data_IF_610431606377
#
_entry.id   IF_610431606377
#
_cell.length_a   1.000
_cell.length_b   1.000
_cell.length_c   1.000
_cell.angle_alpha   90.00
_cell.angle_beta   90.00
_cell.angle_gamma   90.00
#
_symmetry.space_group_name_H-M   'P 1'
#
loop_
_entity.id
_entity.type
_entity.pdbx_description
1 polymer ?
#
# COMPACT_ATOMS: atom_id res chain seq x y z
N UNK A 1 -13.05 3.59 27.14
CA UNK A 1 -13.17 2.53 26.11
C UNK A 1 -11.58 2.92 25.42
N UNK A 2 -10.71 1.91 25.84
CA UNK A 2 -9.51 1.62 25.19
C UNK A 2 -10.58 1.68 23.26
N UNK A 3 -9.70 2.44 23.00
CA UNK A 3 -10.16 2.56 21.16
C UNK A 3 -8.93 1.59 20.88
N UNK A 4 -9.19 0.60 20.02
CA UNK A 4 -8.37 -0.65 19.86
C UNK A 4 -7.75 0.30 18.91
N UNK A 5 -5.80 0.57 18.77
CA UNK A 5 -5.00 1.29 18.24
C UNK A 5 -5.07 0.26 17.04
N UNK A 6 -5.50 1.23 16.14
CA UNK A 6 -5.41 0.19 14.49
C UNK A 6 -3.89 -0.34 14.21
N UNK A 7 -3.82 -1.36 14.15
CA UNK A 7 -2.47 -2.35 13.33
C UNK A 7 -1.97 -2.02 12.65
N UNK A 8 -0.58 -1.18 12.70
CA UNK A 8 0.17 -0.43 11.58
C UNK A 8 1.06 -1.25 10.96
N UNK A 9 1.30 -0.96 9.40
CA UNK A 9 1.98 -1.73 8.27
C UNK A 9 2.50 -1.21 7.99
N UNK A 10 3.94 -1.99 7.50
CA UNK A 10 5.66 -0.96 6.84
C UNK A 10 5.47 -2.19 5.59
N UNK A 11 4.92 -1.49 4.36
CA UNK A 11 4.76 -2.11 3.31
C UNK A 11 5.80 -1.56 2.10
N UNK A 12 6.86 -2.61 1.94
CA UNK A 12 7.91 -2.25 0.42
C UNK A 12 7.57 -2.95 -0.51
N UNK A 13 7.10 -1.60 -1.32
CA UNK A 13 7.09 -1.84 -2.96
C UNK A 13 8.52 -1.72 -3.75
N UNK A 14 8.85 -2.99 -4.14
CA UNK A 14 10.43 -2.84 -4.88
C UNK A 14 9.97 -2.22 -5.80
N UNK A 15 8.80 -1.98 -6.73
CA UNK A 15 8.82 -1.64 -7.95
C UNK A 15 9.51 -2.32 -9.10
N UNK A 16 10.23 -1.91 -10.44
CA UNK A 16 10.52 -2.95 -11.38
C UNK A 16 12.26 -3.41 -11.08
N UNK A 17 12.41 -3.91 -9.55
CA UNK A 17 13.74 -3.88 -8.95
C UNK A 17 14.08 -5.47 -8.26
N UNK A 18 15.14 -6.18 -8.50
CA UNK A 18 15.70 -7.05 -8.16
C UNK A 18 14.84 -8.61 -8.77
N UNK A 19 16.09 -9.18 -9.25
CA UNK A 19 16.16 -10.44 -9.96
C UNK A 19 15.67 -11.47 -8.99
N UNK A 20 16.05 -12.58 -8.72
CA UNK A 20 15.64 -14.11 -8.00
C UNK A 20 16.70 -14.50 -7.10
N UNK A 21 17.79 -14.21 -7.51
CA UNK A 21 18.94 -14.22 -6.91
C UNK A 21 18.72 -12.83 -5.35
N UNK A 22 18.73 -11.67 -6.48
CA UNK A 22 18.54 -10.59 -5.25
C UNK A 22 17.19 -10.90 -4.37
N UNK A 23 16.31 -11.38 -4.56
CA UNK A 23 15.65 -11.88 -3.83
C UNK A 23 15.51 -12.45 -2.45
N UNK A 24 16.74 -13.68 -3.13
CA UNK A 24 17.19 -14.52 -1.89
C UNK A 24 17.45 -13.99 -0.85
N UNK A 25 18.82 -12.99 -2.14
CA UNK A 25 19.90 -12.61 -0.92
C UNK A 25 18.95 -11.64 0.10
N UNK A 26 18.27 -10.50 -0.37
CA UNK A 26 17.16 -9.96 0.32
C UNK A 26 17.05 -10.48 1.56
N UNK A 27 16.15 -11.58 1.67
CA UNK A 27 15.73 -11.78 2.63
C UNK A 27 16.39 -12.69 3.58
N UNK A 28 17.60 -13.32 2.98
CA UNK A 28 18.39 -13.97 4.04
C UNK A 28 18.86 -12.85 4.76
N UNK A 29 19.53 -12.12 4.21
CA UNK A 29 19.83 -10.25 5.04
C UNK A 29 18.43 -10.07 6.00
N UNK A 30 17.30 -9.63 5.27
CA UNK A 30 16.30 -9.13 6.20
C UNK A 30 15.59 -9.59 7.04
N UNK A 31 15.26 -11.07 7.21
CA UNK A 31 14.44 -11.85 8.27
C UNK A 31 14.90 -11.94 9.87
N UNK A 32 16.32 -11.98 10.10
CA UNK A 32 17.07 -11.70 11.13
C UNK A 32 16.86 -10.53 11.58
N UNK A 33 16.78 -9.44 10.80
CA UNK A 33 17.20 -8.29 11.28
C UNK A 33 15.43 -7.42 11.89
N UNK A 34 14.13 -8.35 11.62
CA UNK A 34 12.55 -8.13 11.97
C UNK A 34 12.21 -8.89 12.60
N UNK A 35 13.45 -10.42 12.95
CA UNK A 35 12.47 -11.29 13.42
C UNK A 35 11.31 -10.81 14.89
N UNK A 36 12.20 -9.60 15.74
CA UNK A 36 11.45 -9.60 16.82
C UNK A 36 10.05 -8.63 16.78
N UNK A 37 10.38 -7.83 15.62
CA UNK A 37 9.30 -7.54 14.80
C UNK A 37 7.83 -7.64 15.08
N UNK A 38 7.33 -7.35 16.04
CA UNK A 38 5.71 -7.87 16.25
C UNK A 38 4.77 -6.64 16.79
N UNK A 39 5.50 -5.42 16.36
CA UNK A 39 4.52 -3.88 16.77
C UNK A 39 3.22 -3.87 15.31
N UNK A 40 3.91 -4.41 14.37
CA UNK A 40 3.39 -4.01 12.71
C UNK A 40 3.35 -5.27 12.26
N UNK A 41 2.82 -5.22 10.93
CA UNK A 41 2.67 -5.88 10.17
C UNK A 41 3.69 -5.95 8.82
N UNK A 42 4.36 -6.84 8.13
CA UNK A 42 5.48 -6.02 7.19
C UNK A 42 4.90 -6.88 5.97
N UNK A 43 4.63 -6.23 4.79
CA UNK A 43 4.48 -6.32 3.71
C UNK A 43 5.37 -6.23 2.67
N UNK A 44 5.96 -7.47 1.67
CA UNK A 44 7.09 -6.97 0.25
C UNK A 44 5.94 -7.06 -0.45
N UNK A 45 6.36 -6.14 -1.68
CA UNK A 45 5.66 -6.30 -2.81
C UNK A 45 6.92 -6.91 -3.92
N UNK A 46 7.25 -7.86 -4.34
CA UNK A 46 8.61 -8.18 -5.09
C UNK A 46 7.44 -8.02 -6.92
N UNK A 47 8.76 -7.62 -8.19
CA UNK A 47 7.82 -7.69 -8.82
C UNK A 47 7.04 -9.70 -9.36
N UNK A 48 6.19 -9.34 -10.29
CA UNK A 48 5.40 -11.07 -10.42
C UNK A 48 6.83 -12.16 -10.73
N UNK A 49 7.81 -12.22 -11.30
CA UNK A 49 8.37 -12.74 -11.74
C UNK A 49 9.54 -13.14 -10.22
N UNK A 50 9.53 -13.07 -9.41
CA UNK A 50 10.11 -13.13 -7.73
C UNK A 50 8.70 -13.38 -6.80
N UNK A 51 7.80 -13.18 -6.89
CA UNK A 51 6.98 -13.85 -5.77
C UNK A 51 6.86 -15.10 -5.41
N UNK A 52 7.18 -16.30 -6.20
CA UNK A 52 6.91 -17.60 -6.16
C UNK A 52 8.55 -17.64 -4.65
N UNK A 53 9.43 -17.71 -4.89
CA UNK A 53 10.48 -17.05 -4.62
C UNK A 53 10.28 -16.18 -2.98
N UNK A 54 9.83 -15.45 -3.71
CA UNK A 54 9.91 -14.62 -1.95
C UNK A 54 9.00 -15.02 -1.05
N UNK A 55 7.46 -15.94 -1.70
CA UNK A 55 7.21 -16.77 -0.55
C UNK A 55 7.84 -17.69 -0.19
N UNK A 56 8.63 -18.63 -1.01
CA UNK A 56 9.48 -19.63 -0.14
C UNK A 56 10.50 -18.97 0.74
N UNK A 57 10.97 -17.50 0.47
CA UNK A 57 12.06 -17.40 1.67
C UNK A 57 11.59 -16.81 2.61
N UNK A 58 10.01 -16.40 2.93
CA UNK A 58 9.59 -15.91 4.34
C UNK A 58 8.63 -17.10 4.99
N UNK A 59 9.09 -18.43 4.09
CA UNK A 59 8.46 -19.47 4.96
C UNK A 59 8.64 -19.44 6.49
N UNK A 60 7.47 -19.52 7.55
CA UNK A 60 7.83 -19.48 8.50
C UNK A 60 8.00 -17.96 9.45
N UNK A 61 7.78 -17.10 8.45
CA UNK A 61 8.13 -15.97 9.22
C UNK A 61 6.73 -15.24 9.23
N UNK A 62 6.93 -14.28 9.60
CA UNK A 62 5.30 -13.52 9.42
C UNK A 62 5.03 -12.24 8.64
N UNK A 63 6.22 -12.09 7.66
CA UNK A 63 6.18 -11.44 6.37
C UNK A 63 5.00 -11.99 5.79
N UNK A 64 4.64 -10.72 5.20
CA UNK A 64 3.17 -11.04 3.86
C UNK A 64 4.20 -10.80 2.40
N UNK A 65 3.53 -11.23 1.28
CA UNK A 65 4.03 -10.98 0.19
C UNK A 65 3.27 -10.51 -0.38
N UNK A 66 3.27 -9.70 -1.49
CA UNK A 66 2.20 -9.05 -2.00
C UNK A 66 2.25 -8.74 -3.88
N UNK A 67 1.11 -8.81 -4.11
CA UNK A 67 1.34 -8.13 -5.76
C UNK A 67 1.47 -7.05 -6.27
N UNK A 68 2.17 -6.14 -7.11
CA UNK A 68 1.93 -4.84 -7.47
C UNK A 68 1.21 -4.60 -8.12
N UNK A 69 0.17 -5.01 -8.96
CA UNK A 69 -1.27 -5.28 -9.66
C UNK A 69 -1.52 -5.98 -9.93
N UNK A 70 -2.84 -6.20 -10.28
CA UNK A 70 -3.63 -7.58 -10.66
C UNK A 70 -4.80 -6.79 -11.69
N UNK A 71 -4.63 -7.90 -12.68
CA UNK A 71 -5.94 -8.01 -13.46
C UNK A 71 -7.27 -7.45 -12.90
N UNK A 72 -8.24 -7.11 -13.73
CA UNK A 72 -9.77 -7.33 -13.36
C UNK A 72 -10.53 -8.37 -13.96
N UNK A 73 -9.84 -9.30 -14.12
CA UNK A 73 -10.55 -10.11 -14.80
C UNK A 73 -9.89 -11.65 -14.08
N UNK A 74 -10.74 -12.33 -13.55
CA UNK A 74 -10.38 -13.97 -13.11
C UNK A 74 -9.83 -14.55 -14.49
N UNK A 75 -9.93 -14.57 -15.07
CA UNK A 75 -8.78 -15.11 -16.33
C UNK A 75 -9.28 -14.26 -17.71
N UNK A 76 -8.83 -15.09 -18.89
CA UNK A 76 -9.07 -14.56 -19.89
C UNK A 76 -8.11 -14.33 -21.45
N UNK A 77 -8.21 -13.60 -22.15
CA UNK A 77 -7.83 -12.74 -23.22
C UNK A 77 -6.47 -11.78 -22.89
N UNK A 78 -5.91 -11.62 -21.97
CA UNK A 78 -5.38 -10.78 -21.67
C UNK A 78 -4.14 -10.73 -21.70
N UNK A 79 -3.44 -11.19 -22.59
CA UNK A 79 -1.40 -11.54 -22.72
C UNK A 79 -0.96 -10.35 -22.00
N UNK A 80 -0.07 -11.26 -20.96
CA UNK A 80 0.63 -10.07 -20.12
C UNK A 80 0.18 -10.02 -18.80
N UNK A 81 -1.20 -10.21 -18.58
CA UNK A 81 -1.84 -9.71 -17.21
C UNK A 81 -1.62 -10.61 -16.17
N UNK A 82 -1.86 -10.37 -15.21
CA UNK A 82 -1.79 -11.71 -13.76
C UNK A 82 -2.98 -11.29 -13.09
N UNK A 83 -4.04 -12.39 -12.76
CA UNK A 83 -4.98 -12.02 -12.44
C UNK A 83 -5.17 -12.50 -11.06
N UNK A 84 -5.89 -12.21 -10.29
CA UNK A 84 -6.60 -12.54 -8.25
C UNK A 84 -5.83 -13.65 -7.92
N UNK A 85 -6.75 -14.58 -9.00
CA UNK A 85 -6.76 -16.09 -8.20
C UNK A 85 -4.80 -16.79 -8.53
N UNK A 86 -4.29 -16.01 -9.78
CA UNK A 86 -3.25 -16.68 -9.61
C UNK A 86 -2.20 -16.33 -8.59
N UNK A 87 -2.43 -14.64 -7.71
CA UNK A 87 -1.62 -14.02 -7.25
C UNK A 87 -1.84 -14.67 -5.58
N UNK A 88 -3.04 -15.25 -5.47
CA UNK A 88 -3.35 -16.12 -4.08
C UNK A 88 -3.20 -17.01 -4.18
N UNK A 89 -2.69 -18.33 -5.26
CA UNK A 89 -2.13 -19.27 -5.29
C UNK A 89 -0.98 -19.25 -5.00
N UNK A 90 0.07 -17.86 -5.90
CA UNK A 90 1.49 -18.00 -5.74
C UNK A 90 1.43 -17.65 -4.53
N UNK A 91 0.36 -17.80 -3.43
CA UNK A 91 1.11 -17.54 -1.62
C UNK A 91 0.91 -15.39 -1.77
N UNK A 92 0.19 -14.98 -2.59
CA UNK A 92 0.05 -13.45 -1.90
C UNK A 92 -1.27 -13.40 -0.64
N UNK A 93 -1.03 -12.81 -0.10
CA UNK A 93 -1.69 -11.85 0.83
C UNK A 93 -2.56 -10.62 0.57
N UNK A 94 -1.52 -10.03 -0.07
CA UNK A 94 -2.10 -8.46 -0.52
C UNK A 94 -1.59 -8.06 -1.90
N UNK A 95 -2.13 -7.09 -2.06
CA UNK A 95 -2.26 -6.63 -3.61
C UNK A 95 -2.15 -4.93 -3.48
N UNK A 96 -0.93 -4.46 -4.38
CA UNK A 96 -1.21 -2.79 -4.63
C UNK A 96 -1.88 -2.33 -5.69
N UNK A 97 -2.82 -1.74 -5.52
CA UNK A 97 -3.94 -1.52 -6.57
C UNK A 97 -4.08 0.47 -6.88
N UNK A 98 -4.21 0.75 -8.09
CA UNK A 98 -3.99 2.01 -8.26
C UNK A 98 -3.11 3.08 -8.09
N UNK A 99 -2.01 2.37 -7.54
CA UNK A 99 -0.51 2.94 -7.94
C UNK A 99 -0.15 4.24 -8.64
N UNK A 100 0.61 5.37 -8.19
CA UNK A 100 0.15 6.66 -9.17
C UNK A 100 1.27 6.49 -10.01
N UNK A 101 2.22 5.66 -10.43
CA UNK A 101 2.87 5.32 -11.21
C UNK A 101 2.31 4.46 -12.62
N UNK A 102 0.85 3.69 -12.42
CA UNK A 102 -0.04 3.03 -12.95
C UNK A 102 -1.13 4.14 -13.18
N UNK A 103 -1.56 4.88 -12.50
CA UNK A 103 -1.90 5.94 -13.28
C UNK A 103 -2.12 6.61 -14.19
N UNK A 104 -0.62 6.96 -13.61
CA UNK A 104 0.36 8.34 -14.97
C UNK A 104 0.52 7.48 -16.30
N UNK A 105 1.25 6.12 -15.98
CA UNK A 105 2.06 5.71 -17.55
C UNK A 105 1.19 4.73 -17.83
N UNK A 106 0.16 4.06 -17.34
CA UNK A 106 -0.66 3.05 -17.81
C UNK A 106 -2.05 3.13 -17.85
N UNK A 107 -2.09 4.69 -17.53
CA UNK A 107 -3.56 5.49 -17.90
C UNK A 107 -5.02 4.48 -17.22
N UNK A 108 -4.26 3.89 -15.80
CA UNK A 108 -5.28 3.13 -14.66
C UNK A 108 -6.30 4.08 -14.07
N UNK A 109 -7.73 4.03 -14.55
CA UNK A 109 -8.85 5.15 -13.95
C UNK A 109 -9.19 4.46 -12.45
N UNK A 110 -10.35 5.86 -12.28
CA UNK A 110 -10.73 5.16 -10.51
C UNK A 110 -11.52 3.86 -11.11
N UNK A 111 -12.65 3.52 -12.02
CA UNK A 111 -12.75 2.72 -12.58
C UNK A 111 -12.31 1.34 -12.72
N UNK A 112 -10.88 0.89 -13.13
CA UNK A 112 -10.47 -0.22 -13.24
C UNK A 112 -9.65 -0.17 -11.62
N UNK A 113 -9.61 0.63 -10.90
CA UNK A 113 -8.82 0.57 -9.31
C UNK A 113 -10.39 -0.31 -8.77
N UNK A 114 -11.58 0.44 -8.65
CA UNK A 114 -12.92 -0.16 -8.41
C UNK A 114 -12.74 -1.27 -9.00
N UNK A 115 -12.77 -1.64 -9.95
CA UNK A 115 -12.94 -3.28 -10.55
C UNK A 115 -11.89 -4.17 -9.66
N UNK A 116 -10.78 -3.92 -9.78
CA UNK A 116 -9.62 -4.56 -9.28
C UNK A 116 -9.44 -4.77 -8.01
N UNK A 117 -10.07 -3.51 -6.86
CA UNK A 117 -9.91 -4.56 -6.04
C UNK A 117 -11.06 -5.24 -5.47
N UNK A 118 -12.60 -4.92 -6.12
CA UNK A 118 -13.22 -5.94 -6.03
C UNK A 118 -12.99 -7.67 -6.40
N UNK A 119 -12.52 -7.78 -7.02
CA UNK A 119 -11.81 -9.09 -7.90
C UNK A 119 -10.61 -9.82 -6.90
N UNK A 120 -9.52 -8.63 -6.45
CA UNK A 120 -8.77 -9.24 -5.88
C UNK A 120 -9.50 -9.63 -4.44
N UNK A 121 -10.81 -8.76 -3.63
CA UNK A 121 -11.47 -8.89 -2.38
C UNK A 121 -12.32 -10.43 -2.81
N UNK A 122 -12.58 -10.52 -3.89
CA UNK A 122 -12.97 -11.99 -4.08
C UNK A 122 -12.27 -12.81 -4.32
N UNK A 123 -10.76 -12.96 -4.16
CA UNK A 123 -9.65 -13.51 -4.71
C UNK A 123 -8.80 -14.20 -2.88
N UNK A 124 -9.45 -13.55 -1.89
CA UNK A 124 -9.09 -13.53 -0.69
C UNK A 124 -8.20 -12.56 -0.44
N UNK A 125 -7.31 -12.10 -1.31
CA UNK A 125 -6.26 -10.63 -1.49
C UNK A 125 -7.10 -9.84 -0.08
N UNK A 126 -5.91 -9.04 0.61
CA UNK A 126 -6.38 -7.67 0.79
C UNK A 126 -6.00 -6.75 0.16
N UNK A 127 -6.58 -5.56 -0.76
CA UNK A 127 -5.92 -4.86 -1.57
C UNK A 127 -5.23 -3.64 -0.43
N UNK A 128 -4.35 -3.27 -1.32
CA UNK A 128 -3.40 -1.49 -1.03
C UNK A 128 -3.66 -0.81 -1.89
N UNK A 129 -4.96 -0.11 -1.95
CA UNK A 129 -5.54 0.74 -2.89
C UNK A 129 -4.85 2.81 -2.35
N UNK A 130 -4.31 2.65 -3.67
CA UNK A 130 -3.44 3.82 -3.45
C UNK A 130 -4.61 5.05 -4.49
N UNK A 131 -4.45 6.31 -3.33
CA UNK A 131 -4.98 7.19 -3.94
C UNK A 131 -3.79 8.58 -3.76
N UNK A 132 -4.06 9.55 -4.59
CA UNK A 132 -3.34 10.54 -4.38
C UNK A 132 -3.38 11.57 -5.54
N UNK A 133 -2.96 12.83 -5.01
CA UNK A 133 -2.65 14.22 -6.13
C UNK A 133 -1.85 14.22 -6.53
N UNK A 134 -1.24 15.10 -7.66
CA UNK A 134 0.23 15.05 -8.36
C UNK A 134 0.18 16.53 -7.35
N UNK A 135 1.34 17.32 -8.82
CA UNK A 135 1.69 18.80 -8.05
C UNK A 135 0.98 19.69 -8.29
N UNK A 136 0.47 19.57 -9.75
CA UNK A 136 -0.27 20.46 -10.39
C UNK A 136 -1.48 20.60 -9.84
N UNK A 137 -2.26 19.35 -9.15
CA UNK A 137 -3.62 19.61 -8.56
C UNK A 137 -3.59 20.24 -7.58
N UNK A 138 -2.41 19.95 -6.31
CA UNK A 138 -1.83 20.82 -5.42
C UNK A 138 -1.76 22.41 -5.53
N UNK A 139 -1.16 22.25 -6.61
CA UNK A 139 -0.84 24.18 -6.60
C UNK A 139 -1.81 24.46 -7.17
N UNK A 140 -2.73 23.60 -7.58
CA UNK A 140 -4.47 24.54 -8.30
C UNK A 140 -4.72 24.17 -7.07
N UNK A 141 -4.55 23.66 -5.96
CA UNK A 141 -5.78 23.56 -4.53
C UNK A 141 -6.95 22.36 -5.18
N UNK A 142 -6.86 21.61 -5.71
CA UNK A 142 -7.58 20.56 -6.18
C UNK A 142 -7.15 19.39 -5.08
N UNK A 143 -6.63 19.13 -4.24
CA UNK A 143 -5.91 18.33 -3.47
C UNK A 143 -7.17 17.40 -3.33
N UNK A 144 -8.41 18.13 -2.04
CA UNK A 144 -9.34 17.84 -1.21
C UNK A 144 -9.87 16.89 -2.77
N UNK A 145 -10.32 17.50 -3.59
CA UNK A 145 -11.09 17.39 -5.17
C UNK A 145 -10.81 15.79 -5.57
N UNK A 146 -9.65 16.02 -6.09
CA UNK A 146 -9.26 14.74 -6.60
C UNK A 146 -8.51 13.70 -5.60
N UNK A 147 -8.41 13.77 -4.01
CA UNK A 147 -8.51 12.52 -3.27
C UNK A 147 -9.99 12.37 -3.04
N UNK A 148 -11.05 13.49 -2.85
CA UNK A 148 -12.66 12.76 -2.93
C UNK A 148 -13.27 11.91 -3.69
N UNK A 149 -12.70 12.53 -5.03
CA UNK A 149 -13.22 11.55 -6.82
C UNK A 149 -12.39 10.33 -6.37
N UNK A 150 -11.32 10.18 -6.20
CA UNK A 150 -10.48 9.16 -6.42
C UNK A 150 -10.99 7.69 -4.99
N UNK A 151 -11.15 8.77 -4.24
CA UNK A 151 -12.07 7.67 -3.00
C UNK A 151 -13.24 7.08 -3.26
N UNK A 152 -14.10 8.36 -4.11
CA UNK A 152 -15.45 7.31 -4.73
C UNK A 152 -15.74 6.59 -5.49
N UNK A 153 -14.95 7.10 -6.29
CA UNK A 153 -14.68 6.30 -8.18
C UNK A 153 -14.25 4.86 -7.20
N UNK A 154 -13.22 4.71 -6.70
CA UNK A 154 -12.90 3.75 -6.09
C UNK A 154 -13.33 3.00 -4.76
N UNK A 155 -12.04 3.20 -3.83
CA UNK A 155 -12.83 2.25 -2.76
C UNK A 155 -14.14 2.74 -2.17
N UNK A 156 -15.35 4.26 -2.63
CA UNK A 156 -16.36 3.98 -2.45
C UNK A 156 -17.05 3.85 -3.11
N UNK A 157 -17.06 2.69 -4.09
CA UNK A 157 -17.46 1.78 -4.77
C UNK A 157 -17.85 0.66 -3.96
N UNK A 158 -17.63 0.07 -3.24
CA UNK A 158 -17.36 -0.92 -2.40
C UNK A 158 -18.68 -1.30 -1.41
N UNK A 159 -18.82 -2.47 -0.92
CA UNK A 159 -20.00 -2.23 0.33
C UNK A 159 -19.41 -2.23 1.81
N UNK A 160 -19.97 -1.99 2.59
CA UNK A 160 -19.36 -1.87 4.03
C UNK A 160 -18.39 -3.05 4.46
N UNK A 161 -19.17 -4.10 4.43
CA UNK A 161 -17.96 -5.02 4.55
C UNK A 161 -17.04 -5.36 3.47
N UNK A 162 -17.22 -5.27 2.38
CA UNK A 162 -15.68 -5.38 1.24
C UNK A 162 -14.46 -4.07 1.85
N UNK A 163 -15.19 -2.45 2.01
CA UNK A 163 -14.23 -1.60 2.37
C UNK A 163 -14.04 -2.19 3.47
N UNK A 164 -14.23 -2.35 5.00
CA UNK A 164 -13.48 -3.10 6.03
C UNK A 164 -12.46 -3.59 5.55
N UNK A 165 -12.21 -4.49 4.62
CA UNK A 165 -11.23 -5.48 4.28
C UNK A 165 -9.94 -4.90 3.76
N UNK A 166 -10.10 -3.71 3.36
CA UNK A 166 -9.00 -3.06 2.26
C UNK A 166 -7.72 -2.04 3.22
N UNK A 167 -6.76 -1.56 2.82
CA UNK A 167 -6.43 -0.60 2.93
C UNK A 167 -6.22 0.44 2.36
N UNK A 168 -5.90 1.69 2.50
CA UNK A 168 -5.60 2.77 1.77
C UNK A 168 -4.29 3.51 1.62
N UNK A 169 -3.36 3.84 0.48
CA UNK A 169 -2.36 4.41 0.95
C UNK A 169 -2.20 5.65 0.13
N UNK A 170 -2.06 6.47 0.97
CA UNK A 170 -2.10 7.91 0.00
C UNK A 170 -0.65 8.35 -0.36
N UNK A 171 -0.79 8.59 -1.23
CA UNK A 171 0.42 8.66 -2.29
C UNK A 171 0.31 10.52 -2.42
N UNK A 172 1.30 11.36 -1.72
CA UNK A 172 1.78 13.14 -2.64
C UNK A 172 2.47 12.36 -3.80
N UNK A 173 1.95 12.23 -5.08
CA UNK A 173 2.55 12.22 -6.07
C UNK A 173 3.87 12.88 -6.15
N UNK A 174 3.85 14.35 -5.81
CA UNK A 174 4.70 15.33 -5.66
C UNK A 174 6.09 15.16 -5.34
N UNK A 175 5.65 14.15 -4.09
CA UNK A 175 6.76 13.99 -2.83
C UNK A 175 7.31 12.47 -3.48
N UNK A 176 7.35 12.25 -4.49
CA UNK A 176 7.58 10.45 -5.00
C UNK A 176 8.73 10.61 -5.89
N UNK A 177 9.79 9.61 -5.25
CA UNK A 177 11.24 10.00 -5.94
C UNK A 177 11.62 11.69 -6.56
N UNK A 178 11.00 12.12 -6.23
CA UNK A 178 11.37 14.23 -6.69
C UNK A 178 12.59 14.54 -5.12
N UNK A 179 12.79 13.64 -4.55
CA UNK A 179 12.98 14.21 -2.91
C UNK A 179 12.84 15.47 -2.53
N UNK A 180 11.46 15.64 -3.00
CA UNK A 180 10.54 16.74 -1.71
C UNK A 180 10.19 15.29 -0.45
N UNK A 181 9.40 16.00 0.20
CA UNK A 181 8.72 14.92 1.63
C UNK A 181 7.66 15.75 1.86
N UNK A 182 6.41 15.38 1.90
CA UNK A 182 5.51 16.14 2.68
C UNK A 182 6.03 16.02 4.22
N UNK A 183 5.25 17.22 4.83
CA UNK A 183 5.57 16.81 6.32
C UNK A 183 4.89 16.41 6.86
N UNK A 184 5.38 15.60 7.94
CA UNK A 184 3.75 14.78 8.72
C UNK A 184 2.56 15.59 9.10
N UNK A 185 2.23 16.64 9.06
CA UNK A 185 0.98 17.46 9.02
C UNK A 185 0.37 17.24 8.26
N UNK A 186 0.67 17.42 6.73
CA UNK A 186 0.38 17.61 5.68
C UNK A 186 0.39 16.29 5.42
N UNK A 187 0.70 15.48 5.34
CA UNK A 187 0.37 13.67 5.55
C UNK A 187 -0.97 13.40 6.46
N UNK A 188 -1.28 13.72 7.63
CA UNK A 188 -1.99 13.47 8.62
C UNK A 188 -3.18 14.36 8.18
N UNK A 189 -3.04 15.30 7.60
CA UNK A 189 -3.95 16.42 7.00
C UNK A 189 -5.02 15.41 5.88
N UNK A 190 -4.17 14.64 4.69
CA UNK A 190 -4.62 14.13 3.66
C UNK A 190 -5.41 12.50 4.36
N UNK A 191 -5.14 12.13 5.25
CA UNK A 191 -5.18 10.80 5.85
C UNK A 191 -6.55 11.49 6.58
N UNK A 192 -6.71 12.08 7.34
CA UNK A 192 -8.14 12.88 7.89
C UNK A 192 -8.94 13.24 6.95
N UNK A 193 -8.85 13.79 5.91
CA UNK A 193 -9.40 13.85 4.73
C UNK A 193 -10.01 12.43 3.98
N UNK A 194 -9.52 11.48 4.02
CA UNK A 194 -9.86 9.85 3.24
C UNK A 194 -10.46 9.39 4.21
N UNK A 195 -10.04 9.70 5.89
CA UNK A 195 -10.68 9.04 6.87
C UNK A 195 -12.46 9.98 7.25
N UNK A 196 -12.54 11.13 6.89
CA UNK A 196 -14.09 12.05 6.43
C UNK A 196 -14.60 10.80 5.56
N UNK A 197 -13.90 11.01 4.51
CA UNK A 197 -14.60 10.28 3.50
C UNK A 197 -15.46 9.45 3.30
N UNK A 198 -14.64 7.96 4.18
CA UNK A 198 -15.03 6.90 4.67
C UNK A 198 -16.20 7.06 5.90
N UNK A 199 -16.13 8.07 6.68
CA UNK A 199 -17.42 8.46 7.59
C UNK A 199 -18.57 8.39 6.71
N UNK A 200 -18.23 9.49 5.76
CA UNK A 200 -19.82 10.02 5.41
C UNK A 200 -20.34 8.48 4.26
N UNK A 201 -19.61 8.18 3.63
CA UNK A 201 -19.69 7.25 2.70
C UNK A 201 -20.74 5.82 3.61
N UNK A 202 -19.45 5.65 4.11
CA UNK A 202 -20.09 3.99 5.30
C UNK A 202 -20.96 4.14 6.60
N UNK A 203 -19.84 4.83 7.17
CA UNK A 203 -20.09 5.19 8.69
C UNK A 203 -18.83 5.64 9.48
N UNK A 204 -18.93 6.10 10.47
CA UNK A 204 -18.01 6.71 11.67
C UNK A 204 -16.98 5.32 12.11
N UNK A 205 -17.62 4.17 11.93
CA UNK A 205 -16.98 2.96 12.80
C UNK A 205 -15.90 2.53 11.67
N UNK A 206 -16.49 2.68 10.48
CA UNK A 206 -15.41 2.11 9.52
C UNK A 206 -14.76 3.09 8.92
N UNK A 207 -14.64 4.66 9.50
CA UNK A 207 -13.99 5.38 9.44
C UNK A 207 -12.71 5.37 10.07
N UNK A 208 -13.23 4.82 11.74
CA UNK A 208 -11.96 4.76 12.42
C UNK A 208 -11.41 3.29 12.44
N UNK A 209 -11.66 2.30 11.46
CA UNK A 209 -11.24 0.99 11.80
C UNK A 209 -10.28 0.89 10.06
N UNK A 210 -10.57 2.26 9.36
CA UNK A 210 -9.70 2.32 8.03
C UNK A 210 -8.15 2.43 8.67
N UNK A 211 -7.47 1.64 7.71
CA UNK A 211 -5.94 1.82 8.12
C UNK A 211 -5.27 2.68 7.03
N UNK A 212 -4.91 3.95 7.24
CA UNK A 212 -4.17 4.16 5.99
C UNK A 212 -2.54 4.23 5.67
N UNK A 213 -1.97 4.08 4.83
CA UNK A 213 -0.38 4.62 4.54
C UNK A 213 0.24 5.40 3.84
N UNK A 214 1.19 6.02 5.01
CA UNK A 214 1.85 6.99 3.74
C UNK A 214 2.45 6.79 2.40
N UNK A 215 2.50 7.04 2.01
CA UNK A 215 3.08 6.34 0.39
C UNK A 215 4.20 7.37 0.00
N UNK A 216 4.58 8.26 0.29
CA UNK A 216 5.48 9.48 0.00
C UNK A 216 6.86 8.71 0.16
N UNK A 217 8.00 9.99 0.37
CA UNK A 217 8.84 9.41 0.93
C UNK A 217 9.58 9.56 2.45
N UNK A 218 9.56 7.92 2.72
CA UNK A 218 9.80 7.33 3.85
C UNK A 218 11.20 7.10 3.66
N UNK A 219 12.21 7.41 4.83
CA UNK A 219 13.13 7.28 5.25
C UNK A 219 13.53 6.76 6.56
N UNK A 220 14.75 6.33 6.76
CA UNK A 220 15.06 6.11 8.03
C UNK A 220 15.12 7.17 9.69
N UNK A 221 15.29 8.16 8.82
CA UNK A 221 15.74 9.76 9.33
C UNK A 221 14.29 10.43 9.84
N UNK A 222 13.31 9.87 8.76
CA UNK A 222 11.56 10.59 9.23
C UNK A 222 10.61 9.45 9.62
N UNK A 223 10.41 8.44 9.58
CA UNK A 223 9.62 7.48 9.92
C UNK A 223 9.44 7.56 11.34
N UNK A 224 9.75 7.81 12.25
CA UNK A 224 9.44 8.47 13.60
C UNK A 224 8.22 9.40 14.09
N UNK A 225 8.82 10.71 13.17
CA UNK A 225 8.20 11.79 13.30
C UNK A 225 6.26 11.29 12.24
N UNK A 226 6.72 10.37 11.29
CA UNK A 226 5.46 10.23 10.29
C UNK A 226 4.73 9.28 11.68
N UNK A 227 4.95 8.20 12.05
CA UNK A 227 4.54 7.73 12.95
C UNK A 227 3.94 8.21 14.31
N UNK A 228 4.42 9.54 14.45
CA UNK A 228 4.09 9.73 15.79
C UNK A 228 2.60 10.69 15.32
N UNK A 229 2.32 10.52 13.77
CA UNK A 229 0.75 11.25 13.69
C UNK A 229 -0.18 10.08 13.68
N UNK A 230 -1.07 10.74 14.86
CA UNK A 230 -2.33 9.57 15.38
C UNK A 230 -3.28 9.00 13.89
N UNK A 231 -3.12 9.46 12.77
CA UNK A 231 -3.62 9.40 11.21
C UNK A 231 -2.89 8.38 10.54
N UNK A 232 -1.90 8.31 10.78
CA UNK A 232 -0.58 7.33 9.69
C UNK A 232 -0.85 5.93 10.53
N UNK A 233 -1.28 5.12 9.49
CA UNK A 233 -1.14 3.55 10.37
C UNK A 233 -0.36 3.03 9.79
N UNK A 234 1.04 3.57 9.06
CA UNK A 234 2.05 2.92 8.21
C UNK A 234 2.47 3.53 7.10
N UNK A 235 3.26 2.75 6.24
CA UNK A 235 3.89 3.41 5.19
C UNK A 235 4.02 2.30 4.13
N UNK A 236 4.02 2.84 2.90
CA UNK A 236 3.74 2.24 1.43
C UNK A 236 5.28 2.47 0.56
N UNK A 237 6.30 2.04 1.34
CA UNK A 237 7.91 2.41 0.72
C UNK A 237 8.52 2.00 -0.41
N UNK A 238 8.63 3.20 -1.21
CA UNK A 238 9.57 2.34 -2.44
C UNK A 238 11.04 2.20 -2.11
N UNK A 239 11.56 2.91 -2.79
CA UNK A 239 13.30 2.85 -3.12
C UNK A 239 13.73 2.39 -1.59
N UNK A 240 13.38 3.25 -0.28
CA UNK A 240 14.25 2.45 1.19
C UNK A 240 13.92 1.36 0.99
N UNK A 241 13.00 0.39 0.71
CA UNK A 241 12.67 -0.95 1.05
C UNK A 241 13.46 -2.17 -0.32
N UNK A 242 14.42 -1.16 -0.77
CA UNK A 242 15.39 -2.17 -1.77
C UNK A 242 16.44 -2.73 -1.00
N UNK A 243 16.58 -1.85 -0.37
CA UNK A 243 17.97 -2.32 1.06
C UNK A 243 17.42 -3.19 2.31
N UNK A 244 17.71 -3.94 2.84
CA UNK A 244 17.55 -4.71 3.98
C UNK A 244 17.46 -4.30 5.05
N UNK A 245 18.31 -3.43 4.98
CA UNK A 245 18.95 -2.49 6.44
C UNK A 245 18.37 -1.39 6.43
N UNK A 246 18.17 -0.74 5.60
CA UNK A 246 17.33 0.45 5.66
C UNK A 246 15.77 0.12 5.96
N UNK A 247 15.02 -1.01 5.21
CA UNK A 247 13.94 -1.40 5.73
C UNK A 247 13.63 -2.26 6.92
N UNK A 248 14.59 -2.76 7.25
CA UNK A 248 14.61 -3.31 8.68
C UNK A 248 14.50 -2.32 9.64
N UNK A 249 15.38 -0.98 9.46
CA UNK A 249 15.39 0.16 10.38
C UNK A 249 13.57 1.21 10.07
N UNK A 250 13.30 0.77 8.97
CA UNK A 250 11.58 1.35 8.97
C UNK A 250 10.64 0.44 9.36
N UNK A 251 10.95 -0.82 9.66
CA UNK A 251 10.09 -1.54 10.54
C UNK A 251 10.77 -1.22 11.81
N UNK A 252 11.20 -1.34 12.28
CA UNK A 252 11.68 -1.36 13.56
C UNK A 252 12.18 0.20 13.81
N UNK A 253 10.83 1.14 13.73
CA UNK A 253 11.14 2.81 14.13
C UNK A 253 10.37 2.74 15.34
N UNK A 254 10.05 1.88 16.22
CA UNK A 254 9.70 2.68 17.47
C UNK A 254 10.82 2.06 18.86
#
# INVERSE_FOLDING_TARGET
MNESKRRRVIAGNWKMYKTLADTRAFFSSFLPLVAAAKHCEIVVAPPFTAISTAVDAVKGSRIAIAGQNVSWSKEGAFTGEVSAPMLAEAGCRYVIIGHSERRQLFRETDDNVAKKTLIALESGLTPIVCLGETQEDRDAGLDEEVLSRQFSGGPGALTPEQFSRILIAYEPVWAIGTGRTATPEIAADAHRLLRRCAGEKFSIRHASALRILYGGSVKPDNIQGLMAQEELDGALVGGASLDPRSFAALVNFA
#
